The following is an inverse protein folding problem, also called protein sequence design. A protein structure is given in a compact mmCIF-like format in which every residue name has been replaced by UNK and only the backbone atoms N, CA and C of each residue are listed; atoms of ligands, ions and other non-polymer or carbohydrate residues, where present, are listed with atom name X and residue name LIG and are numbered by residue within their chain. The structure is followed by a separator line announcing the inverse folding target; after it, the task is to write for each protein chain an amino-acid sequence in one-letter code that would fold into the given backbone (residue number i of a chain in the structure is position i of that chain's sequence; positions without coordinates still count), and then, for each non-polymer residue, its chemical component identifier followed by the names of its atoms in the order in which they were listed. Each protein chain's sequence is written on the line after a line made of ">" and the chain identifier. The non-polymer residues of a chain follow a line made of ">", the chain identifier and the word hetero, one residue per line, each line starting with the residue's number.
data_IF_877376783249
#
_entry.id   IF_877376783249
#
_cell.length_a   1.000
_cell.length_b   1.000
_cell.length_c   1.000
_cell.angle_alpha   90.00
_cell.angle_beta   90.00
_cell.angle_gamma   90.00
#
_symmetry.space_group_name_H-M   'P 1'
#
loop_
_entity.id
_entity.type
_entity.pdbx_description
1 polymer ?
#
# COMPACT_ATOMS: atom_id res chain seq x y z
N UNK A 1 18.30 -20.50 -4.23
CA UNK A 1 16.43 -21.44 -4.32
C UNK A 1 15.68 -19.87 -5.35
N UNK A 2 15.41 -20.91 -6.91
CA UNK A 2 14.13 -20.04 -7.71
C UNK A 2 13.02 -19.79 -6.59
N UNK A 3 12.74 -18.64 -6.25
CA UNK A 3 11.11 -18.07 -6.09
C UNK A 3 11.06 -18.54 -7.06
N UNK A 4 9.84 -18.79 -7.22
CA UNK A 4 8.65 -18.68 -8.62
C UNK A 4 8.14 -17.17 -8.25
N UNK A 5 8.39 -16.80 -9.50
CA UNK A 5 8.01 -14.87 -9.83
C UNK A 5 6.21 -15.30 -9.12
N UNK A 6 6.23 -14.21 -8.60
CA UNK A 6 4.79 -14.17 -7.95
C UNK A 6 4.06 -12.80 -8.49
N UNK A 7 2.82 -12.44 -8.89
CA UNK A 7 2.07 -10.98 -9.05
C UNK A 7 2.07 -10.27 -7.88
N UNK A 8 2.57 -9.36 -7.39
CA UNK A 8 2.04 -8.74 -6.20
C UNK A 8 1.82 -7.60 -6.56
N UNK A 9 0.60 -7.23 -5.86
CA UNK A 9 -0.25 -5.76 -5.93
C UNK A 9 0.24 -5.26 -4.55
N UNK A 10 0.81 -3.86 -4.35
CA UNK A 10 1.27 -3.24 -3.33
C UNK A 10 0.31 -2.07 -2.89
N UNK A 11 -0.53 -1.46 -2.15
CA UNK A 11 -1.25 -0.60 -1.70
C UNK A 11 -0.38 0.38 -0.99
N UNK A 12 -0.63 1.54 -1.37
CA UNK A 12 -0.37 2.90 -0.09
C UNK A 12 -0.56 3.96 -0.49
N UNK A 13 0.04 5.49 -0.01
CA UNK A 13 -0.42 6.57 -0.47
C UNK A 13 0.46 7.51 -0.71
N UNK A 14 0.99 6.78 -1.59
CA UNK A 14 1.80 8.15 -2.39
C UNK A 14 1.51 9.06 -3.10
N UNK A 15 0.35 9.21 -4.10
CA UNK A 15 -0.54 10.00 -4.71
C UNK A 15 -1.44 10.38 -3.91
N UNK A 16 -1.59 10.16 -2.99
CA UNK A 16 -2.90 10.36 -2.13
C UNK A 16 -2.17 11.62 -0.59
N UNK A 17 -0.34 11.35 -0.28
CA UNK A 17 0.30 12.41 0.11
C UNK A 17 1.83 12.17 -0.33
N UNK A 18 1.78 13.16 -1.37
CA UNK A 18 2.95 13.25 -2.47
C UNK A 18 4.28 14.22 -2.08
N UNK A 19 4.54 13.61 -0.59
CA UNK A 19 5.72 13.82 0.64
C UNK A 19 6.70 13.13 0.41
N UNK A 20 8.09 13.85 0.27
CA UNK A 20 9.46 12.64 -0.19
C UNK A 20 9.23 11.39 1.12
N UNK A 21 8.91 11.46 2.64
CA UNK A 21 8.75 10.52 3.73
C UNK A 21 7.69 9.65 3.05
N UNK A 22 6.90 10.32 2.86
CA UNK A 22 5.37 9.28 2.60
C UNK A 22 5.50 8.07 1.24
N UNK A 23 6.43 8.79 -0.03
CA UNK A 23 6.56 8.35 -0.86
C UNK A 23 7.73 7.25 -0.71
N UNK A 24 8.89 7.57 -0.17
CA UNK A 24 9.21 6.21 0.21
C UNK A 24 9.33 5.18 1.51
N UNK A 25 8.28 5.60 2.18
CA UNK A 25 7.16 4.97 2.89
C UNK A 25 7.06 3.43 2.07
N UNK A 26 6.10 3.65 1.04
CA UNK A 26 5.19 2.88 0.09
C UNK A 26 6.44 2.61 -0.74
N UNK A 27 7.06 3.07 -1.36
CA UNK A 27 7.80 3.06 -2.51
C UNK A 27 9.02 2.16 -2.21
N UNK A 28 9.51 1.58 -0.92
CA UNK A 28 10.25 0.50 -1.04
C UNK A 28 10.26 -0.90 -1.19
N UNK A 29 8.58 -1.54 -1.09
CA UNK A 29 8.31 -2.62 -1.06
C UNK A 29 8.47 -3.02 -2.68
N UNK A 30 7.72 -1.98 -3.46
CA UNK A 30 7.58 -1.82 -5.16
C UNK A 30 9.31 -2.50 -5.67
N UNK A 31 10.28 -1.38 -5.62
CA UNK A 31 11.13 -1.92 -6.45
C UNK A 31 12.38 -3.04 -5.40
N UNK A 32 11.99 -3.64 -4.30
CA UNK A 32 12.40 -4.33 -3.24
C UNK A 32 11.58 -5.32 -3.85
N UNK A 33 10.74 -6.13 -3.97
CA UNK A 33 10.28 -6.95 -4.75
C UNK A 33 10.40 -7.28 -6.05
N UNK A 34 10.60 -6.50 -6.95
CA UNK A 34 11.20 -6.72 -7.78
C UNK A 34 12.40 -7.05 -8.47
N UNK A 35 13.02 -6.99 -7.37
CA UNK A 35 14.29 -7.20 -7.25
C UNK A 35 14.55 -8.31 -6.85
N UNK A 36 13.57 -9.43 -6.04
CA UNK A 36 13.91 -10.99 -5.76
C UNK A 36 12.70 -11.45 -6.86
N UNK A 37 12.83 -11.04 -7.85
CA UNK A 37 12.25 -10.99 -9.34
C UNK A 37 11.01 -11.75 -9.60
N UNK A 38 9.99 -10.54 -8.31
CA UNK A 38 8.32 -10.75 -8.72
C UNK A 38 7.52 -9.76 -9.91
N UNK A 39 6.83 -10.01 -10.57
CA UNK A 39 5.93 -9.20 -11.02
C UNK A 39 5.00 -8.41 -10.64
N UNK A 40 5.50 -6.97 -10.02
CA UNK A 40 4.83 -6.04 -8.69
C UNK A 40 4.28 -4.74 -9.65
N UNK A 41 3.02 -4.59 -8.83
CA UNK A 41 2.00 -3.41 -9.55
C UNK A 41 1.67 -2.62 -8.49
N UNK A 42 1.71 -1.30 -8.62
CA UNK A 42 0.92 -0.48 -7.53
C UNK A 42 -0.07 0.18 -7.23
N UNK A 43 -0.81 0.83 -6.26
CA UNK A 43 -2.02 0.70 -6.54
C UNK A 43 -2.55 1.53 -5.47
N UNK A 44 -3.42 2.65 -5.45
CA UNK A 44 -3.95 3.42 -4.48
C UNK A 44 -5.67 3.75 -4.89
N UNK A 45 -6.53 2.97 -4.20
CA UNK A 45 -7.89 2.92 -3.89
C UNK A 45 -8.28 3.19 -2.81
N UNK A 46 -7.99 4.35 -2.26
CA UNK A 46 -8.11 5.06 -0.51
C UNK A 46 -9.40 5.53 -0.39
N UNK A 47 -10.66 5.46 -1.12
CA UNK A 47 -11.65 6.00 -1.11
C UNK A 47 -11.86 7.50 -0.10
N UNK A 48 -10.51 8.18 -0.50
CA UNK A 48 -10.35 9.36 0.65
C UNK A 48 -10.50 10.84 -0.29
N UNK A 49 -10.55 11.49 0.66
CA UNK A 49 -10.44 13.03 0.03
C UNK A 49 -8.59 13.86 -0.11
N UNK A 50 -8.35 13.92 -1.40
CA UNK A 50 -7.19 14.30 -1.91
C UNK A 50 -6.43 15.40 -1.38
N UNK A 51 -5.28 14.82 -0.81
CA UNK A 51 -3.97 15.86 -0.06
C UNK A 51 -3.37 16.51 -1.46
N UNK A 52 -3.13 17.68 -1.09
CA UNK A 52 -2.61 18.97 -1.88
C UNK A 52 -1.40 19.42 -1.24
N UNK A 53 -0.16 19.19 -1.48
CA UNK A 53 1.10 20.52 -0.86
C UNK A 53 0.80 21.44 -1.68
N UNK A 54 0.41 21.55 -3.07
CA UNK A 54 0.39 22.97 -4.06
C UNK A 54 -0.62 23.08 -3.74
N UNK A 55 -1.89 22.92 -3.05
CA UNK A 55 -2.88 23.87 -2.79
C UNK A 55 -2.78 24.52 -0.89
N UNK A 56 -1.40 24.28 -0.64
CA UNK A 56 -1.15 24.23 0.75
C UNK A 56 -2.11 23.64 1.99
N UNK A 57 -2.08 22.44 1.46
CA UNK A 57 -2.52 21.13 2.44
C UNK A 57 -4.13 21.04 2.32
N UNK A 58 -5.08 22.06 1.59
CA UNK A 58 -6.43 21.23 1.42
C UNK A 58 -7.13 20.42 0.44
N UNK A 59 -7.88 20.32 0.96
CA UNK A 59 -8.74 18.71 0.08
C UNK A 59 -8.95 19.57 -1.41
N UNK A 60 -8.76 18.62 -2.35
CA UNK A 60 -9.02 19.62 -3.94
C UNK A 60 -9.86 18.20 -4.31
N UNK A 61 -10.69 18.75 -5.31
CA UNK A 61 -11.14 18.22 -6.55
C UNK A 61 -10.37 18.22 -7.71
N UNK A 62 -9.27 18.44 -7.79
CA UNK A 62 -8.51 18.38 -8.49
C UNK A 62 -7.15 17.19 -8.55
N UNK A 63 -6.69 16.32 -9.42
CA UNK A 63 -5.99 15.39 -8.87
C UNK A 63 -4.97 15.42 -9.76
N UNK A 64 -4.43 16.19 -10.55
CA UNK A 64 -3.24 16.63 -11.79
C UNK A 64 -2.00 16.03 -11.25
N UNK A 65 -1.55 16.92 -10.01
CA UNK A 65 -0.50 16.91 -9.40
C UNK A 65 0.12 15.52 -8.72
N UNK A 66 -1.38 15.04 -8.37
CA UNK A 66 -0.90 13.74 -7.23
C UNK A 66 -0.93 12.49 -8.17
N UNK A 67 -1.17 12.88 -9.39
CA UNK A 67 -1.51 11.67 -10.55
C UNK A 67 -0.19 11.69 -11.27
N UNK A 68 0.49 13.12 -11.67
CA UNK A 68 1.83 13.22 -12.30
C UNK A 68 2.96 12.96 -11.48
N UNK A 69 2.56 13.10 -9.96
CA UNK A 69 3.89 12.98 -9.49
C UNK A 69 3.84 11.46 -9.04
N UNK A 70 2.87 10.77 -8.58
CA UNK A 70 3.27 9.40 -8.56
C UNK A 70 3.56 8.55 -10.03
N UNK A 71 3.18 9.26 -11.40
CA UNK A 71 3.23 8.70 -12.66
C UNK A 71 4.97 8.61 -12.65
N UNK A 72 5.66 9.95 -12.23
CA UNK A 72 7.12 11.08 -12.64
C UNK A 72 7.70 9.77 -11.56
N UNK A 73 7.25 9.14 -10.58
CA UNK A 73 7.67 8.19 -9.13
C UNK A 73 7.91 6.97 -9.74
N UNK A 74 6.77 6.36 -10.43
CA UNK A 74 6.81 5.05 -11.28
C UNK A 74 7.42 4.78 -12.27
N UNK A 75 7.51 5.74 -13.28
CA UNK A 75 8.22 5.78 -14.14
C UNK A 75 10.18 5.87 -13.95
N UNK A 76 10.37 6.71 -13.27
CA UNK A 76 11.87 6.19 -12.41
C UNK A 76 12.23 5.30 -12.44
N UNK A 77 11.38 3.95 -11.43
CA UNK A 77 11.44 2.55 -11.17
C UNK A 77 11.23 1.72 -11.84
N UNK A 78 10.70 2.20 -13.33
CA UNK A 78 10.40 1.24 -14.52
C UNK A 78 9.35 0.35 -14.54
N UNK A 79 8.11 1.47 -13.92
CA UNK A 79 7.07 0.73 -13.64
C UNK A 79 5.88 1.88 -14.25
N UNK A 80 6.19 2.76 -15.49
CA UNK A 80 5.17 3.56 -16.09
C UNK A 80 3.96 2.95 -16.09
N UNK A 81 3.92 1.64 -16.93
CA UNK A 81 2.43 0.53 -17.24
C UNK A 81 2.05 0.09 -15.87
N UNK A 82 2.61 -0.08 -14.69
CA UNK A 82 2.39 -0.80 -13.78
C UNK A 82 1.84 -0.06 -12.43
N UNK A 83 1.15 0.71 -12.69
CA UNK A 83 0.40 1.28 -11.27
C UNK A 83 -1.15 1.48 -11.50
N UNK A 84 -1.79 1.76 -10.63
CA UNK A 84 -3.31 2.74 -10.82
C UNK A 84 -3.54 3.44 -9.76
N UNK A 85 -4.16 4.44 -10.06
CA UNK A 85 -4.55 5.40 -8.72
C UNK A 85 -6.16 6.10 -8.95
N UNK A 86 -6.79 5.36 -7.73
CA UNK A 86 -8.50 5.95 -7.94
C UNK A 86 -8.65 7.22 -6.98
N UNK A 87 -9.11 8.06 -7.80
CA UNK A 87 -9.42 8.99 -7.66
C UNK A 87 -11.44 9.62 -7.36
N UNK A 88 -11.71 9.16 -5.95
CA UNK A 88 -12.75 8.81 -5.43
C UNK A 88 -13.75 9.80 -5.73
N UNK A 89 -13.30 11.55 -5.35
CA UNK A 89 -13.92 12.54 -5.95
C UNK A 89 -14.71 12.78 -6.76
N UNK A 90 -14.03 12.37 -7.73
CA UNK A 90 -14.19 12.22 -9.58
C UNK A 90 -14.66 10.80 -10.09
N UNK A 91 -14.35 9.97 -9.05
CA UNK A 91 -14.54 8.40 -9.45
C UNK A 91 -13.67 7.90 -10.60
N UNK A 92 -12.91 8.74 -10.78
CA UNK A 92 -11.77 7.81 -11.76
C UNK A 92 -10.27 7.39 -11.98
N UNK A 93 -10.27 6.72 -12.64
CA UNK A 93 -9.03 5.70 -12.55
C UNK A 93 -8.06 6.62 -13.40
N UNK A 94 -6.83 6.74 -13.23
CA UNK A 94 -5.42 6.93 -13.65
C UNK A 94 -4.44 6.16 -14.01
N UNK A 95 -3.65 5.66 -14.80
CA UNK A 95 -2.38 4.98 -14.77
C UNK A 95 -2.93 3.43 -16.28
N UNK A 96 -3.08 2.56 -15.45
CA UNK A 96 -4.06 1.12 -15.99
C UNK A 96 -5.19 1.64 -16.14
N UNK A 97 -5.61 1.31 -17.57
CA UNK A 97 -7.00 0.85 -18.27
C UNK A 97 -8.11 -0.07 -17.47
N UNK A 98 -9.07 -0.01 -17.37
CA UNK A 98 -9.75 -0.65 -16.58
C UNK A 98 -10.01 -1.95 -17.05
N UNK A 99 -9.41 -2.57 -18.27
CA UNK A 99 -9.33 -4.40 -18.49
C UNK A 99 -7.83 -4.74 -17.99
N UNK A 100 -7.12 -4.00 -18.25
CA UNK A 100 -5.54 -4.01 -17.88
C UNK A 100 -5.44 -4.01 -15.93
N UNK A 101 -5.92 -3.18 -15.16
CA UNK A 101 -6.35 -3.24 -14.01
C UNK A 101 -6.92 -4.46 -13.84
N UNK A 102 -8.01 -4.94 -14.31
CA UNK A 102 -8.94 -6.42 -13.52
C UNK A 102 -8.01 -7.37 -13.85
N UNK A 103 -7.31 -7.08 -15.18
CA UNK A 103 -6.43 -9.15 -15.45
C UNK A 103 -5.46 -8.91 -14.17
N UNK A 104 -4.92 -7.86 -13.59
CA UNK A 104 -3.99 -7.50 -12.54
C UNK A 104 -4.47 -8.10 -11.89
N UNK A 105 -5.69 -7.73 -11.29
CA UNK A 105 -6.15 -7.76 -9.72
C UNK A 105 -6.55 -9.31 -9.87
N UNK A 106 -7.56 -9.59 -10.63
CA UNK A 106 -7.74 -11.17 -11.14
C UNK A 106 -6.79 -12.44 -11.20
N UNK A 107 -5.53 -11.38 -11.34
CA UNK A 107 -4.25 -13.38 -11.66
C UNK A 107 -3.05 -12.73 -10.50
N UNK A 108 -3.53 -11.72 -9.60
CA UNK A 108 -2.19 -11.26 -8.59
C UNK A 108 -2.35 -12.44 -7.60
N UNK A 109 -1.48 -13.03 -7.07
CA UNK A 109 -1.20 -14.00 -6.19
C UNK A 109 -1.34 -13.37 -4.58
N UNK A 110 -0.55 -12.11 -4.54
CA UNK A 110 -0.75 -11.61 -3.03
C UNK A 110 -0.66 -9.91 -3.65
N UNK A 111 -1.65 -9.45 -2.32
CA UNK A 111 -2.05 -8.14 -1.68
C UNK A 111 -1.00 -7.84 -0.64
N UNK A 112 -0.66 -6.59 -0.96
CA UNK A 112 0.25 -6.08 0.43
C UNK A 112 -0.72 -4.37 0.81
N UNK A 113 -1.51 -4.60 1.92
CA UNK A 113 -1.87 -3.68 2.27
C UNK A 113 -1.27 -2.62 3.26
N UNK A 114 -0.11 -1.80 2.56
CA UNK A 114 0.71 -1.12 3.49
C UNK A 114 -0.34 0.30 4.25
N UNK A 115 -0.22 -0.19 5.89
CA UNK A 115 -0.75 1.11 6.73
C UNK A 115 -2.28 1.03 6.69
N UNK A 116 -2.68 -0.15 5.68
CA UNK A 116 -4.02 0.00 6.08
C UNK A 116 -4.78 0.92 5.26
N UNK A 117 -3.77 1.32 4.04
CA UNK A 117 -4.56 1.95 2.73
C UNK A 117 -5.46 1.72 2.12
N UNK A 118 -6.15 0.23 1.86
CA UNK A 118 -7.34 0.17 1.80
C UNK A 118 -8.55 -0.30 1.86
N UNK A 119 -9.41 0.65 2.44
CA UNK A 119 -10.25 0.77 3.66
C UNK A 119 -11.15 -0.55 2.69
N UNK A 120 -11.30 -0.65 1.56
CA UNK A 120 -12.30 -1.90 1.26
C UNK A 120 -11.39 -3.29 0.48
N UNK A 121 -10.61 -3.50 1.03
CA UNK A 121 -9.87 -4.57 1.46
C UNK A 121 -10.77 -5.74 0.49
N UNK A 122 -11.94 -5.78 1.33
CA UNK A 122 -13.25 -7.46 0.43
C UNK A 122 -13.32 -7.08 -1.12
N UNK A 123 -13.43 -5.56 -1.67
CA UNK A 123 -13.44 -5.84 -3.07
C UNK A 123 -12.30 -6.72 -3.88
N UNK A 124 -11.19 -6.71 -3.12
CA UNK A 124 -9.94 -7.20 -3.93
C UNK A 124 -10.02 -9.09 -3.42
N UNK A 125 -10.88 -9.29 -2.88
CA UNK A 125 -10.44 -11.05 -2.52
C UNK A 125 -10.21 -11.90 -3.57
N UNK A 126 -10.83 -11.51 -4.75
CA UNK A 126 -10.07 -12.56 -5.96
C UNK A 126 -8.74 -12.74 -5.97
N UNK A 127 -7.67 -12.23 -5.12
CA UNK A 127 -6.73 -12.50 -4.75
C UNK A 127 -6.33 -13.12 -3.50
N UNK A 128 -5.95 -14.29 -4.10
CA UNK A 128 -5.45 -15.57 -3.05
C UNK A 128 -5.34 -15.06 -1.55
N UNK A 129 -4.57 -14.25 -1.56
CA UNK A 129 -3.91 -13.78 -0.17
C UNK A 129 -3.70 -12.25 -0.12
N UNK A 130 -4.46 -11.65 1.19
CA UNK A 130 -3.92 -10.39 1.47
C UNK A 130 -3.52 -10.12 2.42
N UNK A 131 -2.21 -9.18 2.80
CA UNK A 131 -1.62 -9.17 3.94
C UNK A 131 -2.28 -7.82 4.76
N UNK A 132 -2.38 -7.29 5.35
CA UNK A 132 -2.37 -6.10 6.41
C UNK A 132 -1.07 -5.56 7.08
N UNK A 133 -0.43 -4.70 7.03
CA UNK A 133 1.36 -4.06 6.69
C UNK A 133 0.86 -3.04 7.92
N UNK A 134 0.77 -3.36 9.51
CA UNK A 134 0.42 -1.99 10.45
C UNK A 134 1.59 -1.52 10.56
N UNK A 135 1.82 -0.14 10.54
CA UNK A 135 2.86 0.76 10.36
C UNK A 135 2.68 1.78 11.40
N UNK A 136 1.99 1.91 12.50
CA UNK A 136 0.98 2.27 13.51
C UNK A 136 1.03 1.51 14.70
N UNK A 137 1.66 0.71 14.94
CA UNK A 137 1.67 -0.17 15.86
C UNK A 137 1.01 0.65 17.61
N UNK A 138 0.18 -0.19 18.55
CA UNK A 138 -0.45 0.71 19.54
C UNK A 138 -1.81 1.68 18.77
N UNK A 139 -1.63 2.06 18.33
CA UNK A 139 -2.90 3.11 17.60
C UNK A 139 -3.97 2.14 17.12
N UNK A 140 -3.69 1.01 16.15
CA UNK A 140 -4.47 0.25 15.31
C UNK A 140 -5.31 -0.35 16.37
N UNK A 141 -4.46 -1.43 17.06
CA UNK A 141 -4.59 -2.29 18.62
C UNK A 141 -5.75 -1.65 19.07
N UNK A 142 -5.31 -0.27 19.90
CA UNK A 142 -6.08 0.40 20.99
C UNK A 142 -7.52 0.78 19.82
N UNK A 143 -7.48 1.00 18.36
CA UNK A 143 -8.80 0.81 18.06
C UNK A 143 -9.51 0.06 17.78
N UNK A 144 -9.15 -1.36 17.95
CA UNK A 144 -9.54 -2.57 17.78
C UNK A 144 -9.90 -3.15 19.12
N UNK A 145 -9.13 -3.17 19.80
CA UNK A 145 -9.27 -2.71 21.36
C UNK A 145 -10.72 -2.21 21.95
N UNK A 146 -11.01 -0.82 21.37
CA UNK A 146 -12.15 -0.04 21.48
C UNK A 146 -13.29 -0.13 21.15
N UNK A 147 -13.52 -1.58 19.85
CA UNK A 147 -14.56 -1.76 19.59
C UNK A 147 -15.04 -1.06 17.98
N UNK A 148 -13.79 -0.71 17.75
CA UNK A 148 -14.30 0.06 16.02
C UNK A 148 -14.10 -0.96 14.95
N UNK A 149 -15.98 -0.89 14.54
CA UNK A 149 -15.98 -2.09 14.17
C UNK A 149 -15.95 -1.83 12.33
N UNK A 150 -15.93 -0.58 11.72
CA UNK A 150 -15.07 -0.41 10.73
C UNK A 150 -14.08 -0.84 10.25
N UNK A 151 -12.74 -0.54 11.26
CA UNK A 151 -12.08 -0.68 11.07
C UNK A 151 -11.41 -2.44 11.54
N UNK A 152 -12.05 -3.29 11.97
CA UNK A 152 -12.16 -4.30 12.37
C UNK A 152 -12.72 -5.04 11.16
N UNK A 153 -13.56 -4.32 10.23
CA UNK A 153 -13.81 -5.32 9.02
C UNK A 153 -12.44 -4.80 7.89
N UNK A 154 -12.04 -4.21 7.67
CA UNK A 154 -11.22 -4.24 6.73
C UNK A 154 -10.20 -5.11 7.63
N UNK A 155 -9.66 -4.57 8.63
CA UNK A 155 -8.06 -5.85 9.15
C UNK A 155 -8.56 -6.96 9.26
N UNK A 156 -10.05 -7.65 9.25
CA UNK A 156 -10.45 -8.62 9.02
C UNK A 156 -10.67 -9.59 7.68
N UNK A 157 -10.79 -8.64 6.81
CA UNK A 157 -10.23 -8.96 5.49
C UNK A 157 -9.40 -9.55 5.09
N UNK A 158 -7.91 -9.48 5.57
CA UNK A 158 -7.10 -9.76 5.27
C UNK A 158 -6.38 -11.56 5.89
N UNK A 159 -5.78 -12.53 5.32
CA UNK A 159 -5.03 -13.69 5.14
C UNK A 159 -3.85 -13.63 6.62
N UNK A 160 -3.33 -12.31 6.24
CA UNK A 160 -2.25 -12.32 7.38
C UNK A 160 -1.86 -10.75 7.90
N UNK A 161 -1.23 -10.48 9.24
CA UNK A 161 -1.41 -9.38 9.50
C UNK A 161 0.00 -9.21 10.34
N UNK A 162 0.43 -8.39 9.84
CA UNK A 162 2.27 -8.03 9.89
C UNK A 162 1.98 -6.06 10.84
N UNK A 163 2.98 -6.47 11.62
CA UNK A 163 2.64 -4.89 12.40
C UNK A 163 4.24 -4.32 12.57
N UNK A 164 4.32 -3.03 12.67
CA UNK A 164 6.44 -2.82 13.28
C UNK A 164 6.35 -2.81 14.91
N UNK A 165 5.46 -2.95 14.99
CA UNK A 165 5.29 -3.53 16.68
C UNK A 165 5.99 -4.93 16.90
N UNK A 166 7.68 -5.10 17.62
CA UNK A 166 7.94 -5.95 17.89
C UNK A 166 7.56 -6.57 18.99
N UNK A 167 6.79 -5.90 19.90
CA UNK A 167 6.68 -6.94 20.47
C UNK A 167 4.90 -7.14 21.03
N UNK A 168 4.01 -6.74 19.93
CA UNK A 168 2.57 -7.37 20.12
C UNK A 168 2.77 -8.96 19.94
N UNK A 169 1.77 -9.77 20.49
CA UNK A 169 2.38 -11.31 20.78
C UNK A 169 1.42 -11.49 19.36
N UNK A 170 2.54 -12.59 19.40
CA UNK A 170 1.88 -14.02 18.11
C UNK A 170 0.89 -14.95 18.26
N UNK A 171 -0.25 -14.40 19.55
CA UNK A 171 -1.11 -14.84 19.55
C UNK A 171 -2.19 -13.97 19.69
N UNK A 172 -3.48 -14.81 19.02
CA UNK A 172 -4.64 -13.64 19.45
C UNK A 172 -4.87 -13.47 20.71
N UNK A 173 -4.48 -12.31 20.64
CA UNK A 173 -4.69 -11.17 22.21
C UNK A 173 -5.65 -10.32 21.82
N UNK A 174 -6.31 -9.44 22.42
CA UNK A 174 -7.32 -8.19 22.96
C UNK A 174 -7.84 -8.03 21.67
N UNK A 175 -7.42 -8.11 20.31
CA UNK A 175 -7.72 -8.05 19.19
C UNK A 175 -8.68 -8.84 18.24
N UNK A 176 -8.11 -10.07 18.81
CA UNK A 176 -8.33 -11.12 17.94
C UNK A 176 -7.66 -11.51 16.77
N UNK A 177 -6.30 -10.98 15.98
CA UNK A 177 -5.43 -10.94 15.31
C UNK A 177 -3.93 -11.34 15.92
N UNK A 178 -3.47 -12.28 14.75
CA UNK A 178 -2.47 -12.54 15.37
C UNK A 178 -1.04 -11.70 14.74
N UNK A 179 -0.73 -10.97 15.34
CA UNK A 179 0.66 -9.95 14.74
C UNK A 179 1.32 -10.49 14.64
N UNK A 180 2.19 -10.11 13.25
CA UNK A 180 3.65 -10.77 12.59
C UNK A 180 4.42 -9.63 13.26
N UNK A 181 5.97 -9.46 13.98
CA UNK A 181 6.58 -8.51 13.31
C UNK A 181 7.43 -8.55 12.80
N UNK A 182 7.39 -7.09 11.99
CA UNK A 182 8.08 -6.91 10.49
C UNK A 182 8.90 -5.73 10.83
N UNK A 183 9.98 -5.11 9.76
CA UNK A 183 10.25 -3.74 9.79
C UNK A 183 10.05 -3.62 8.73
N UNK A 184 10.27 -2.22 8.14
CA UNK A 184 9.97 -1.17 7.27
C UNK A 184 11.48 -1.96 5.73
N UNK A 185 11.07 -1.78 4.93
CA UNK A 185 12.14 -2.51 3.77
C UNK A 185 12.64 -1.23 3.43
N UNK A 186 14.41 -1.27 3.12
CA UNK A 186 15.13 -0.37 2.55
C UNK A 186 15.45 -0.89 1.64
N UNK A 187 15.52 -0.45 0.43
CA UNK A 187 15.93 -0.29 -1.12
C UNK A 187 17.68 0.36 -0.99
N UNK A 188 18.47 -0.14 -0.64
CA UNK A 188 19.57 0.16 0.05
C UNK A 188 20.35 1.28 -0.73
N UNK A 189 20.28 0.63 -2.31
CA UNK A 189 20.81 0.41 -3.73
C UNK A 189 20.17 2.44 -3.69
N UNK A 190 19.21 2.99 -3.38
CA UNK A 190 18.63 4.10 -3.58
C UNK A 190 19.21 5.19 -2.40
N UNK A 191 19.87 4.89 -1.94
CA UNK A 191 20.33 5.71 -0.54
C UNK A 191 21.87 5.94 -1.09
N UNK A 192 22.32 7.83 -1.22
CA UNK A 192 23.39 7.65 -1.58
C UNK A 192 24.14 7.85 0.20
N UNK A 193 25.63 6.76 -0.41
CA UNK A 193 26.04 7.04 0.83
C UNK A 193 26.95 8.53 1.03
N UNK A 194 26.42 9.11 2.52
CA UNK A 194 27.83 10.12 2.76
C UNK A 194 29.16 9.63 2.94
N UNK A 195 30.03 10.37 1.71
CA UNK A 195 31.24 10.02 2.07
C UNK A 195 31.60 10.17 3.72
N UNK A 196 32.35 9.94 4.25
CA UNK A 196 32.51 9.86 5.72
C UNK A 196 33.70 11.19 5.58
#
# INVERSE_FOLDING_TARGET
>A
MSTSSLRVVVTGLMAQYPLGGMTWHYLQYVPGLRRLGHDVYYLEDTDDAVYSPAAGGSTIRDCTFNVEYLARVMARFGLAERWAYHFSAGSSWYGLAEPERTAVIGSADLLLNISGSLPSADEYRRIPRLAFIDTDPVFNQIKLSRGNEQFRRQVDAHDVHFTFGERLQRTTGATGQCWLPTRQPVVLSEWRRLRP
#
